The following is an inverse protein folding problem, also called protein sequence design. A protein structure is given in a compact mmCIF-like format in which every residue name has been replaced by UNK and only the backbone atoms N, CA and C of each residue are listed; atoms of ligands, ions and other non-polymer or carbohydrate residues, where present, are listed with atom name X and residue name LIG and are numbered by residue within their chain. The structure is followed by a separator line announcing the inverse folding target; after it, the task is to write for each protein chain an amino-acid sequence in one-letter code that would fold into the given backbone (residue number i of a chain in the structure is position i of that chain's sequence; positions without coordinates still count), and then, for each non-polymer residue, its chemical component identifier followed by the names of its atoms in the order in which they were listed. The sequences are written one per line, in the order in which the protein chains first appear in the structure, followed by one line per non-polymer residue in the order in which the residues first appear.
data_IF_056849100365
#
_entry.id   IF_056849100365
#
_cell.length_a   1.000
_cell.length_b   1.000
_cell.length_c   1.000
_cell.angle_alpha   90.00
_cell.angle_beta   90.00
_cell.angle_gamma   90.00
#
_symmetry.space_group_name_H-M   'P 1'
#
loop_
_entity.id
_entity.type
_entity.pdbx_description
1 polymer ?
#
# COMPACT_ATOMS: atom_id res chain seq x y z
N UNK A 1 11.51 -2.60 48.41
CA UNK A 1 11.36 -1.87 47.25
C UNK A 1 12.50 -1.77 46.47
N UNK A 2 12.47 -2.25 45.44
CA UNK A 2 13.63 -2.44 44.67
C UNK A 2 14.10 -0.78 44.09
N UNK A 3 15.45 -0.73 44.09
CA UNK A 3 15.93 0.85 43.55
C UNK A 3 15.87 0.83 42.30
N UNK A 4 15.81 2.04 41.94
CA UNK A 4 15.42 2.24 40.54
C UNK A 4 17.04 2.08 39.71
N UNK A 5 17.89 1.90 40.10
CA UNK A 5 18.92 1.37 39.73
C UNK A 5 19.29 -0.24 39.55
N UNK A 6 18.88 -1.03 40.53
CA UNK A 6 18.43 -2.44 40.29
C UNK A 6 17.51 -2.88 39.37
N UNK A 7 16.68 -2.29 39.05
CA UNK A 7 15.81 -2.46 38.14
C UNK A 7 16.60 -2.35 36.58
N UNK A 8 16.75 -1.16 36.42
CA UNK A 8 17.76 -0.93 34.91
C UNK A 8 18.56 -1.66 34.91
N UNK A 9 19.90 -2.54 35.64
CA UNK A 9 20.76 -3.47 35.54
C UNK A 9 19.69 -4.68 34.77
N UNK A 10 18.44 -4.74 35.89
CA UNK A 10 18.00 -6.11 35.84
C UNK A 10 17.18 -6.53 34.49
N UNK A 11 16.88 -4.84 34.02
CA UNK A 11 16.41 -5.39 32.59
C UNK A 11 17.23 -4.94 31.47
N UNK A 12 18.64 -4.78 31.70
CA UNK A 12 19.60 -4.24 30.90
C UNK A 12 20.01 -5.91 30.34
N UNK A 13 20.21 -6.60 31.75
CA UNK A 13 20.56 -8.17 31.85
C UNK A 13 19.89 -9.03 31.26
N UNK A 14 18.37 -8.96 31.33
CA UNK A 14 17.14 -9.37 30.37
C UNK A 14 17.21 -8.64 28.73
N UNK A 15 17.77 -7.66 28.41
CA UNK A 15 17.72 -7.18 26.85
C UNK A 15 18.63 -8.13 26.21
N UNK A 16 17.50 -9.05 25.11
CA UNK A 16 18.05 -9.56 24.38
C UNK A 16 18.47 -8.51 22.93
N UNK A 17 19.49 -8.81 22.31
CA UNK A 17 19.71 -7.86 21.39
C UNK A 17 19.12 -7.97 19.81
N UNK A 18 18.20 -6.82 19.42
CA UNK A 18 17.34 -6.79 18.41
C UNK A 18 18.23 -6.32 17.27
N UNK A 19 17.81 -6.97 16.16
CA UNK A 19 18.45 -6.88 15.00
C UNK A 19 17.61 -4.78 14.73
N UNK A 20 18.69 -4.25 14.30
CA UNK A 20 18.47 -2.94 13.54
C UNK A 20 17.73 -3.12 12.33
N UNK A 21 16.15 -2.44 12.38
CA UNK A 21 15.65 -2.38 10.73
C UNK A 21 17.03 -1.42 9.85
N UNK A 22 16.81 -1.72 8.73
CA UNK A 22 17.23 -1.00 7.34
C UNK A 22 16.72 0.37 7.41
N UNK A 23 17.42 1.80 7.40
CA UNK A 23 16.39 2.79 6.53
C UNK A 23 15.64 2.56 5.94
N UNK A 24 14.64 3.62 6.32
CA UNK A 24 12.97 3.75 5.31
C UNK A 24 13.35 4.31 4.02
N UNK A 25 14.07 4.49 3.53
CA UNK A 25 14.51 4.55 2.25
C UNK A 25 15.29 4.04 1.61
N UNK A 26 16.14 2.88 2.11
CA UNK A 26 16.20 1.38 1.69
C UNK A 26 15.25 0.76 1.55
N UNK A 27 14.33 0.72 2.31
CA UNK A 27 13.22 -0.19 2.33
C UNK A 27 12.37 0.10 1.57
N UNK A 28 11.73 1.39 1.40
CA UNK A 28 10.78 2.06 0.16
C UNK A 28 11.04 1.72 -1.42
N UNK A 29 12.62 1.83 -1.45
CA UNK A 29 13.45 1.49 -2.85
C UNK A 29 13.53 0.31 -3.12
N UNK A 30 13.80 -0.46 -1.99
CA UNK A 30 13.51 -2.04 -2.37
C UNK A 30 12.01 -2.64 -2.75
N UNK A 31 11.08 -1.84 -1.82
CA UNK A 31 9.67 -2.09 -2.69
C UNK A 31 9.13 -1.61 -3.37
N UNK A 32 9.79 -0.70 -4.25
CA UNK A 32 9.91 0.06 -5.40
C UNK A 32 10.42 -0.66 -6.39
N UNK A 33 11.47 -1.27 -6.09
CA UNK A 33 12.07 -2.19 -6.90
C UNK A 33 11.58 -2.95 -7.44
N UNK A 34 10.98 -3.93 -6.04
CA UNK A 34 10.05 -5.44 -6.07
C UNK A 34 8.58 -5.16 -7.29
N UNK A 35 8.22 -3.64 -6.93
CA UNK A 35 6.97 -3.22 -7.55
C UNK A 35 7.30 -2.97 -9.88
N UNK A 36 8.83 -2.27 -9.61
CA UNK A 36 8.90 -2.53 -10.86
C UNK A 36 9.59 -4.07 -11.94
N UNK A 37 10.04 -4.71 -10.82
CA UNK A 37 9.83 -6.45 -11.63
C UNK A 37 8.72 -6.85 -11.45
N UNK A 38 7.50 -6.69 -10.84
CA UNK A 38 6.25 -7.80 -11.02
C UNK A 38 5.74 -6.71 -12.30
N UNK A 39 5.80 -5.08 -12.39
CA UNK A 39 4.87 -4.92 -13.61
C UNK A 39 5.73 -4.92 -14.74
N UNK A 40 6.72 -5.18 -14.71
CA UNK A 40 8.02 -5.48 -15.43
C UNK A 40 7.18 -7.08 -16.02
N UNK A 41 7.53 -7.77 -15.49
CA UNK A 41 7.03 -9.65 -15.49
C UNK A 41 5.79 -9.64 -16.05
N UNK A 42 4.65 -8.45 -15.65
CA UNK A 42 2.89 -8.37 -16.47
C UNK A 42 3.23 -7.94 -17.61
N UNK A 43 3.91 -6.75 -17.70
CA UNK A 43 4.15 -6.43 -18.95
C UNK A 43 4.95 -7.09 -20.22
N UNK A 44 5.53 -8.24 -19.77
CA UNK A 44 6.34 -9.13 -20.84
C UNK A 44 5.41 -10.07 -20.88
N UNK A 45 4.15 -10.45 -20.22
CA UNK A 45 2.98 -12.00 -20.23
C UNK A 45 1.81 -11.26 -21.21
N UNK A 46 1.57 -9.84 -20.62
CA UNK A 46 0.16 -9.32 -21.11
C UNK A 46 0.43 -8.84 -22.73
N UNK A 47 1.81 -8.14 -22.31
CA UNK A 47 2.17 -6.92 -23.24
C UNK A 47 1.81 -5.50 -23.31
N UNK A 48 2.07 -4.45 -23.49
CA UNK A 48 1.21 -3.08 -23.37
C UNK A 48 0.51 -3.18 -24.36
N UNK A 49 -0.46 -2.19 -24.06
CA UNK A 49 -1.63 -2.00 -25.18
C UNK A 49 -0.90 -1.15 -26.33
N UNK A 50 -1.91 -1.78 -27.38
CA UNK A 50 -1.43 -1.90 -29.04
C UNK A 50 -1.10 0.09 -29.36
N UNK A 51 -2.21 0.48 -28.50
CA UNK A 51 -2.86 2.25 -28.82
C UNK A 51 -2.35 3.24 -27.93
N UNK A 52 -0.75 2.47 -26.82
CA UNK A 52 -0.47 3.10 -25.96
C UNK A 52 0.99 4.76 -26.63
N UNK A 53 0.86 4.43 -27.66
CA UNK A 53 1.45 5.30 -28.61
C UNK A 53 0.88 6.75 -28.89
N UNK A 54 -0.35 6.56 -29.26
CA UNK A 54 -1.68 7.64 -29.33
C UNK A 54 -1.90 7.89 -28.09
N UNK A 55 -2.55 7.42 -26.84
CA UNK A 55 -2.32 7.60 -25.76
C UNK A 55 -1.75 8.27 -25.39
N UNK A 56 -0.10 8.16 -25.65
CA UNK A 56 0.86 8.75 -24.98
C UNK A 56 0.84 10.51 -25.52
N UNK A 57 0.57 10.72 -26.88
CA UNK A 57 -0.34 11.79 -27.52
C UNK A 57 -0.74 12.80 -26.95
N UNK A 58 -1.85 12.28 -26.02
CA UNK A 58 -2.61 12.87 -25.11
C UNK A 58 -2.40 13.74 -23.94
N UNK A 59 -2.38 14.88 -23.70
CA UNK A 59 -1.58 15.62 -22.46
C UNK A 59 -2.40 14.67 -21.19
N UNK A 60 -3.46 14.49 -21.47
CA UNK A 60 -4.79 14.00 -20.32
C UNK A 60 -3.90 12.81 -19.93
N UNK A 61 -3.85 11.45 -20.63
CA UNK A 61 -3.58 10.43 -20.37
C UNK A 61 -1.59 10.78 -19.72
N UNK A 62 -0.70 11.55 -20.45
CA UNK A 62 0.17 11.37 -19.86
C UNK A 62 -0.01 11.86 -18.14
N UNK A 63 -0.47 13.07 -17.79
CA UNK A 63 -0.95 13.43 -16.19
C UNK A 63 -1.19 12.51 -15.66
N UNK A 64 -2.82 12.18 -15.95
CA UNK A 64 -2.91 11.03 -15.18
C UNK A 64 -1.76 10.00 -14.62
N UNK A 65 -1.47 9.18 -15.81
CA UNK A 65 -0.71 8.62 -15.48
C UNK A 65 0.62 8.47 -14.74
N UNK A 66 1.44 9.76 -15.00
CA UNK A 66 2.47 10.10 -14.55
C UNK A 66 2.01 10.83 -13.26
N UNK A 67 0.83 11.42 -12.60
CA UNK A 67 0.17 11.88 -11.41
C UNK A 67 0.10 10.75 -10.94
N UNK A 68 -0.65 9.11 -11.16
CA UNK A 68 -0.88 8.29 -10.52
C UNK A 68 0.36 7.43 -10.01
N UNK A 69 1.59 7.31 -10.71
CA UNK A 69 3.08 7.11 -10.41
C UNK A 69 3.13 7.78 -9.69
N UNK A 70 3.88 8.94 -9.37
CA UNK A 70 3.93 10.09 -8.25
C UNK A 70 3.48 10.16 -7.23
N UNK A 71 1.81 9.53 -7.00
CA UNK A 71 1.07 9.41 -6.17
C UNK A 71 1.87 8.13 -5.25
N UNK A 72 1.55 6.79 -6.05
CA UNK A 72 2.06 5.57 -5.33
C UNK A 72 3.59 5.80 -4.92
N UNK A 73 4.70 6.68 -5.62
CA UNK A 73 5.63 6.39 -5.15
C UNK A 73 6.09 7.05 -3.67
N UNK A 74 5.22 8.50 -3.80
CA UNK A 74 5.48 9.15 -3.00
C UNK A 74 4.62 9.14 -1.54
N UNK A 75 3.24 8.44 -1.52
CA UNK A 75 3.06 7.90 -0.85
C UNK A 75 3.38 6.40 -0.07
N UNK A 76 4.58 5.41 -1.13
CA UNK A 76 5.30 4.55 -0.71
C UNK A 76 6.26 4.81 0.76
N UNK A 77 7.08 5.99 0.34
CA UNK A 77 8.04 6.57 0.75
C UNK A 77 7.72 7.12 2.28
N UNK A 78 6.19 7.76 1.78
CA UNK A 78 5.53 7.85 2.87
C UNK A 78 5.42 7.22 4.28
N UNK A 79 4.65 6.01 3.44
CA UNK A 79 4.07 5.08 4.43
C UNK A 79 5.42 4.74 5.67
N UNK A 80 7.17 4.43 4.64
CA UNK A 80 7.53 3.51 5.47
C UNK A 80 8.82 4.86 6.34
N UNK A 81 8.36 6.50 6.02
CA UNK A 81 9.09 6.96 7.19
C UNK A 81 8.37 7.03 8.43
N UNK A 82 6.52 7.09 8.14
CA UNK A 82 5.83 7.42 8.98
C UNK A 82 5.96 5.94 10.04
N UNK A 83 6.38 4.96 9.42
CA UNK A 83 6.53 3.52 10.10
C UNK A 83 7.49 3.77 11.28
N UNK A 84 8.33 4.81 11.29
CA UNK A 84 9.21 5.14 12.37
C UNK A 84 8.59 6.20 13.57
N UNK A 85 9.21 5.71 14.80
CA UNK A 85 8.59 6.58 15.67
C UNK A 85 8.72 7.89 15.87
N UNK A 86 9.94 8.24 15.76
CA UNK A 86 10.55 9.57 15.24
C UNK A 86 9.68 10.49 13.94
N UNK A 87 8.95 9.56 13.10
CA UNK A 87 8.21 9.98 11.91
C UNK A 87 7.72 10.90 12.02
N UNK A 88 7.46 12.57 11.90
CA UNK A 88 7.16 13.17 11.38
C UNK A 88 5.51 13.00 10.56
N UNK A 89 4.59 13.89 11.20
CA UNK A 89 3.04 13.40 10.28
C UNK A 89 3.25 14.08 8.91
N UNK A 90 4.49 15.25 8.96
CA UNK A 90 4.25 15.88 7.75
C UNK A 90 4.42 14.75 6.54
N UNK A 91 5.24 14.08 6.57
CA UNK A 91 4.82 12.91 5.78
C UNK A 91 3.79 12.75 5.27
N UNK A 92 2.99 12.78 5.50
CA UNK A 92 1.42 12.13 5.00
C UNK A 92 1.23 13.42 3.84
N UNK A 93 1.15 14.54 4.17
CA UNK A 93 1.10 15.42 3.15
C UNK A 93 2.06 15.32 1.36
N UNK A 94 2.93 14.44 1.91
CA UNK A 94 3.99 14.36 0.76
C UNK A 94 2.86 13.85 -0.88
N UNK A 95 2.49 12.69 -0.45
CA UNK A 95 1.39 12.35 -1.77
C UNK A 95 0.18 13.52 -2.25
N UNK A 96 -0.07 14.19 -1.46
CA UNK A 96 -1.75 15.09 -1.69
C UNK A 96 -1.48 16.01 -3.19
N UNK A 97 -0.20 16.59 -3.03
CA UNK A 97 -0.27 17.41 -4.61
C UNK A 97 -0.55 16.38 -5.86
N UNK A 98 -0.09 15.33 -5.95
CA UNK A 98 0.05 13.99 -6.81
C UNK A 98 -0.79 13.63 -6.95
N UNK A 99 -1.93 13.09 -5.92
CA UNK A 99 -2.90 12.83 -5.24
C UNK A 99 -4.33 13.67 -6.29
N UNK A 100 -3.68 14.96 -5.87
CA UNK A 100 -4.94 15.96 -6.66
C UNK A 100 -5.08 16.07 -7.83
N UNK A 101 -3.46 16.17 -8.13
CA UNK A 101 -3.65 16.12 -9.91
C UNK A 101 -4.36 14.67 -10.43
N UNK A 102 -3.88 13.98 -9.74
CA UNK A 102 -4.16 12.30 -10.41
C UNK A 102 -6.20 12.38 -10.04
N UNK A 103 -7.00 12.91 -9.50
CA UNK A 103 -8.08 12.95 -9.02
C UNK A 103 -9.19 13.90 -9.95
N UNK A 104 -8.15 15.06 -10.01
CA UNK A 104 -8.60 15.86 -11.13
C UNK A 104 -8.70 15.39 -12.42
N UNK A 105 -8.01 14.54 -13.19
CA UNK A 105 -7.38 13.70 -14.51
C UNK A 105 -8.65 12.41 -14.56
N UNK A 106 -9.10 12.22 -13.47
CA UNK A 106 -10.10 10.87 -13.30
C UNK A 106 -11.55 11.98 -13.44
N UNK A 107 -11.69 12.82 -12.28
CA UNK A 107 -12.87 13.44 -12.80
C UNK A 107 -13.43 13.91 -13.65
N UNK A 108 -12.28 14.70 -14.29
CA UNK A 108 -12.68 15.50 -15.40
C UNK A 108 -12.67 14.38 -16.52
N UNK A 109 -11.91 13.24 -16.65
CA UNK A 109 -12.36 11.96 -17.24
C UNK A 109 -14.12 11.64 -17.12
N UNK A 110 -14.26 11.24 -15.77
CA UNK A 110 -15.69 10.94 -15.61
C UNK A 110 -16.64 11.63 -16.12
N UNK A 111 -16.93 13.01 -15.87
CA UNK A 111 -17.70 14.33 -16.93
C UNK A 111 -17.66 13.89 -18.43
N UNK A 112 -16.51 14.01 -18.89
CA UNK A 112 -16.47 13.83 -20.49
C UNK A 112 -16.75 12.86 -20.84
N UNK A 113 -16.35 11.72 -20.17
CA UNK A 113 -16.80 10.29 -21.03
C UNK A 113 -17.78 9.92 -20.38
N UNK A 114 -18.46 10.10 -19.44
CA UNK A 114 -20.03 9.96 -18.91
C UNK A 114 -21.42 10.37 -20.04
N UNK A 115 -20.80 11.15 -21.17
CA UNK A 115 -21.98 11.45 -21.95
C UNK A 115 -21.48 10.73 -22.95
N UNK A 116 -20.66 10.05 -23.36
CA UNK A 116 -20.15 9.19 -24.38
C UNK A 116 -20.80 7.53 -24.58
N UNK A 117 -20.73 7.47 -22.98
CA UNK A 117 -21.27 5.77 -22.47
C UNK A 117 -22.71 5.75 -23.47
N UNK A 118 -22.04 4.73 -24.86
CA UNK A 118 -23.85 4.29 -25.42
C UNK A 118 -24.20 3.17 -24.49
N UNK A 119 -25.63 2.86 -25.12
CA UNK A 119 -26.24 1.81 -24.81
C UNK A 119 -25.76 0.48 -24.19
N UNK A 120 -24.42 -0.28 -25.01
CA UNK A 120 -24.20 -1.21 -24.85
C UNK A 120 -23.06 -1.86 -23.68
N UNK A 121 -23.20 -0.88 -22.99
CA UNK A 121 -22.23 -1.39 -21.45
C UNK A 121 -21.21 -1.97 -21.38
N UNK A 122 -20.45 -2.07 -20.12
CA UNK A 122 -19.27 -2.76 -20.45
C UNK A 122 -19.26 -4.16 -19.98
N UNK A 123 -19.28 -5.07 -21.46
CA UNK A 123 -18.62 -6.77 -21.44
C UNK A 123 -18.46 -6.96 -20.62
N UNK A 124 -19.20 -8.60 -19.86
CA UNK A 124 -18.39 -9.16 -18.39
C UNK A 124 -17.31 -9.55 -18.53
N UNK A 125 -16.78 -9.78 -19.60
CA UNK A 125 -15.33 -10.52 -19.67
C UNK A 125 -14.15 -9.48 -20.08
N UNK A 126 -14.71 -8.33 -20.59
CA UNK A 126 -13.56 -7.58 -20.56
C UNK A 126 -13.19 -7.08 -18.64
N UNK A 127 -14.51 -6.97 -18.17
CA UNK A 127 -14.78 -6.74 -16.80
C UNK A 127 -13.71 -7.97 -15.52
N UNK A 128 -14.14 -9.44 -16.16
CA UNK A 128 -13.49 -10.01 -15.51
C UNK A 128 -11.85 -9.98 -15.95
N UNK A 129 -11.25 -9.89 -17.10
CA UNK A 129 -9.89 -9.50 -17.27
C UNK A 129 -9.26 -8.28 -16.82
N UNK A 130 -9.98 -7.05 -16.81
CA UNK A 130 -9.51 -6.76 -15.99
C UNK A 130 -9.65 -6.50 -14.10
N UNK A 131 -10.51 -7.03 -14.05
CA UNK A 131 -10.31 -7.84 -11.97
C UNK A 131 -9.35 -8.66 -11.81
N UNK A 132 -8.86 -9.54 -12.83
CA UNK A 132 -7.97 -10.20 -12.62
C UNK A 132 -6.40 -9.57 -12.78
N UNK A 133 -6.00 -8.71 -13.78
CA UNK A 133 -5.11 -8.18 -13.75
C UNK A 133 -4.91 -7.02 -12.67
N UNK A 134 -6.33 -6.65 -12.29
CA UNK A 134 -6.41 -5.50 -10.54
C UNK A 134 -5.23 -6.33 -9.75
N UNK A 135 -6.44 -7.65 -9.40
CA UNK A 135 -5.56 -8.70 -8.46
C UNK A 135 -4.54 -8.96 -8.55
N UNK A 136 -3.92 -9.50 -9.44
CA UNK A 136 -2.11 -10.05 -9.87
C UNK A 136 -2.01 -9.15 -9.89
N UNK A 137 -1.69 -7.57 -9.93
CA UNK A 137 -0.89 -6.46 -9.67
C UNK A 137 -1.16 -5.88 -7.76
N UNK A 138 -2.09 -6.12 -7.69
CA UNK A 138 -2.73 -5.36 -6.18
C UNK A 138 -2.18 -6.36 -4.82
N UNK A 139 -2.61 -7.95 -5.15
CA UNK A 139 -2.14 -8.57 -4.21
C UNK A 139 -0.42 -8.94 -3.69
N UNK A 140 0.39 -9.01 -4.52
CA UNK A 140 1.87 -9.19 -4.38
C UNK A 140 1.82 -7.75 -3.57
N UNK A 141 2.07 -6.73 -4.08
CA UNK A 141 2.06 -5.42 -4.09
C UNK A 141 1.90 -5.19 -2.38
N UNK A 142 0.45 -5.29 -1.82
CA UNK A 142 0.51 -5.53 -0.62
C UNK A 142 0.52 -6.41 0.04
N UNK A 143 1.06 -7.52 -0.38
CA UNK A 143 1.47 -8.83 0.59
C UNK A 143 3.02 -8.09 0.73
N UNK A 144 3.72 -8.42 0.35
CA UNK A 144 4.89 -7.26 0.04
C UNK A 144 5.55 -6.15 0.96
N UNK A 145 4.06 -5.29 1.43
CA UNK A 145 4.01 -4.24 1.47
C UNK A 145 4.02 -4.54 3.31
N UNK A 146 2.86 -5.24 3.30
CA UNK A 146 2.63 -5.65 4.91
C UNK A 146 3.86 -6.55 5.69
N UNK A 147 4.13 -7.31 4.71
CA UNK A 147 5.73 -8.34 5.12
C UNK A 147 6.25 -6.99 5.73
N UNK A 148 7.22 -6.28 4.62
CA UNK A 148 8.13 -4.62 5.30
C UNK A 148 7.87 -4.35 5.96
N UNK A 149 6.29 -3.87 6.54
CA UNK A 149 5.90 -3.08 7.68
C UNK A 149 5.49 -3.50 8.91
N UNK A 150 5.48 -4.79 9.03
CA UNK A 150 4.73 -5.77 9.90
C UNK A 150 5.58 -5.34 11.32
N UNK A 151 6.48 -5.00 11.14
CA UNK A 151 7.72 -4.68 12.71
C UNK A 151 7.21 -3.17 12.77
N UNK A 152 7.22 -1.96 12.01
CA UNK A 152 7.30 -0.68 12.31
C UNK A 152 5.46 -0.55 12.33
N UNK A 153 4.48 -1.10 12.27
CA UNK A 153 2.82 -0.60 11.98
C UNK A 153 2.42 -0.82 13.02
N UNK A 154 2.85 -0.93 14.77
CA UNK A 154 2.54 -1.12 15.80
C UNK A 154 2.17 -0.17 16.27
N UNK A 155 2.48 1.15 15.98
CA UNK A 155 2.57 2.60 16.91
C UNK A 155 1.53 3.37 15.89
N UNK A 156 1.79 3.03 14.94
CA UNK A 156 0.31 3.83 13.81
C UNK A 156 0.17 3.32 12.84
N UNK A 157 -0.55 2.21 13.10
CA UNK A 157 -1.27 1.09 12.06
C UNK A 157 -1.78 1.52 11.36
N UNK A 158 -2.91 2.81 11.56
CA UNK A 158 -3.84 3.00 10.44
C UNK A 158 -3.18 4.15 9.53
N UNK A 159 -2.31 5.03 9.94
CA UNK A 159 -1.69 5.92 9.02
C UNK A 159 -1.00 5.32 7.88
N UNK A 160 -0.20 4.62 8.52
CA UNK A 160 0.48 3.04 7.95
C UNK A 160 -0.12 2.38 6.20
N UNK A 161 -1.26 2.08 6.93
CA UNK A 161 -1.30 1.46 6.29
C UNK A 161 -2.66 2.16 5.04
N UNK A 162 -2.66 3.32 5.67
CA UNK A 162 -4.01 4.13 4.59
C UNK A 162 -2.48 5.10 3.88
N UNK A 163 -1.33 4.96 4.06
CA UNK A 163 -0.37 5.43 2.82
C UNK A 163 -0.24 4.33 1.65
N UNK A 164 0.31 3.04 2.55
CA UNK A 164 0.61 2.08 1.98
C UNK A 164 -0.44 1.37 0.92
N UNK A 165 -1.82 1.60 1.30
CA UNK A 165 -2.96 1.05 0.31
C UNK A 165 -2.96 1.93 -0.58
N UNK A 166 -3.00 3.40 -0.39
CA UNK A 166 -2.62 4.81 -1.13
C UNK A 166 -1.54 3.84 -2.30
N UNK A 167 -0.28 4.13 -1.77
CA UNK A 167 0.88 3.57 -2.70
C UNK A 167 0.48 2.17 -3.56
N UNK A 168 -0.23 1.04 -3.07
CA UNK A 168 -0.34 0.30 -4.12
C UNK A 168 -1.84 0.00 -4.69
N UNK A 169 -2.80 1.14 -4.08
CA UNK A 169 -3.92 1.76 -5.38
C UNK A 169 -3.10 2.29 -6.61
N UNK A 170 -2.28 3.47 -6.47
CA UNK A 170 -1.81 4.19 -7.30
C UNK A 170 -1.01 3.88 -8.36
N UNK A 171 -0.30 2.32 -7.79
CA UNK A 171 1.24 2.05 -8.72
C UNK A 171 -0.07 0.88 -9.42
N UNK A 172 -0.99 0.34 -8.59
CA UNK A 172 -2.04 -0.79 -9.48
C UNK A 172 -2.93 -0.01 -10.57
N UNK A 173 -3.23 1.13 -10.69
CA UNK A 173 -4.06 2.19 -11.52
C UNK A 173 -3.08 2.60 -13.23
N UNK A 174 -1.59 2.94 -12.20
CA UNK A 174 -0.74 2.96 -12.78
C UNK A 174 -0.32 1.58 -14.07
N UNK A 175 -0.32 0.77 -13.51
CA UNK A 175 -0.19 -0.57 -14.17
C UNK A 175 -1.32 -0.44 -15.17
N UNK A 176 -2.32 -0.60 -15.13
CA UNK A 176 -4.00 -0.48 -15.77
C UNK A 176 -3.89 0.06 -16.62
N UNK A 177 -3.50 1.09 -16.64
CA UNK A 177 -3.18 2.40 -17.79
C UNK A 177 -2.07 1.66 -19.16
N UNK A 178 -0.81 1.11 -18.49
CA UNK A 178 0.00 0.63 -19.51
C UNK A 178 -0.81 -0.68 -20.29
N UNK A 179 -1.80 -1.34 -19.60
CA UNK A 179 -1.72 -2.96 -20.33
C UNK A 179 -3.19 -3.19 -20.65
N UNK A 180 -4.20 -2.32 -19.84
CA UNK A 180 -5.31 -2.37 -20.38
C UNK A 180 -5.98 -1.00 -21.65
N UNK A 181 -6.46 -1.83 -22.31
CA UNK A 181 -7.42 -0.94 -23.96
C UNK A 181 -8.30 0.00 -23.39
N UNK A 182 -9.44 0.05 -22.36
CA UNK A 182 -9.97 -0.31 -22.10
C UNK A 182 -9.67 1.44 -21.00
N UNK A 183 -11.01 2.27 -22.15
CA UNK A 183 -11.11 4.39 -21.65
C UNK A 183 -12.13 3.77 -20.48
N UNK A 184 -11.93 2.46 -19.73
CA UNK A 184 -12.47 2.72 -18.45
C UNK A 184 -12.18 3.54 -17.26
N UNK A 185 -12.35 4.71 -17.46
CA UNK A 185 -12.12 5.80 -16.42
C UNK A 185 -12.80 5.54 -14.94
N UNK A 186 -14.55 5.44 -15.66
CA UNK A 186 -15.46 5.26 -14.07
C UNK A 186 -15.44 3.34 -13.86
N UNK A 187 -15.46 2.71 -14.67
CA UNK A 187 -14.93 1.35 -14.01
C UNK A 187 -13.56 1.60 -13.43
N UNK A 188 -12.18 2.03 -13.51
CA UNK A 188 -11.19 2.60 -12.77
C UNK A 188 -11.69 2.83 -11.15
N UNK A 189 -12.11 4.10 -11.52
CA UNK A 189 -12.97 4.54 -10.14
C UNK A 189 -13.54 3.61 -8.91
N UNK A 190 -14.67 3.07 -10.04
CA UNK A 190 -15.32 2.25 -9.04
C UNK A 190 -14.56 0.67 -8.69
N UNK A 191 -13.93 -0.03 -9.58
CA UNK A 191 -13.24 -0.50 -8.71
C UNK A 191 -12.31 -0.35 -7.49
N UNK A 192 -11.30 0.84 -8.18
CA UNK A 192 -10.41 1.66 -7.29
C UNK A 192 -10.99 1.74 -5.77
N UNK A 193 -12.27 2.72 -5.71
CA UNK A 193 -12.99 3.19 -4.51
C UNK A 193 -13.35 1.59 -3.72
N UNK A 194 -14.03 0.92 -5.03
CA UNK A 194 -14.68 -0.29 -4.40
C UNK A 194 -13.25 -1.43 -3.32
N UNK A 195 -12.44 -1.44 -4.58
CA UNK A 195 -11.19 -1.99 -3.89
C UNK A 195 -10.46 -1.45 -2.44
N UNK A 196 -10.24 -0.09 -2.45
CA UNK A 196 -9.73 0.32 -1.16
C UNK A 196 -10.70 0.84 0.21
N UNK A 197 -12.15 0.61 -0.31
CA UNK A 197 -13.09 0.41 0.87
C UNK A 197 -13.54 -0.89 0.84
N UNK A 198 -13.25 -1.98 0.15
CA UNK A 198 -13.33 -3.28 0.80
C UNK A 198 -11.90 -3.77 1.63
N UNK A 199 -10.73 -3.37 1.18
CA UNK A 199 -9.64 -3.31 1.69
C UNK A 199 -9.59 -2.87 3.06
N UNK A 200 -9.55 -1.14 3.48
CA UNK A 200 -9.98 -0.39 4.54
C UNK A 200 -10.90 -1.15 5.41
N UNK A 201 -12.21 -2.06 5.02
CA UNK A 201 -13.13 -2.42 5.98
C UNK A 201 -12.94 -3.54 6.36
N UNK A 202 -12.16 -4.53 5.38
CA UNK A 202 -11.19 -5.58 5.96
C UNK A 202 -10.12 -5.52 6.81
N UNK A 203 -9.46 -4.66 7.00
CA UNK A 203 -8.12 -4.00 8.17
C UNK A 203 -8.94 -3.44 8.97
N UNK A 204 -9.71 -2.99 8.99
CA UNK A 204 -10.64 -2.16 10.33
C UNK A 204 -11.08 -3.21 10.61
N UNK A 205 -11.60 -4.41 10.31
CA UNK A 205 -12.78 -5.01 11.27
C UNK A 205 -11.80 -6.87 11.62
N UNK A 206 -10.40 -7.08 10.23
CA UNK A 206 -9.92 -8.34 10.90
C UNK A 206 -8.80 -7.34 11.17
N UNK A 207 -8.27 -6.54 10.94
CA UNK A 207 -6.52 -5.88 11.24
C UNK A 207 -5.79 -6.07 12.27
N UNK A 208 -7.18 -6.13 13.63
CA UNK A 208 -6.41 -6.25 15.39
C UNK A 208 -6.41 -8.17 15.15
N UNK A 209 -7.15 -8.63 14.63
CA UNK A 209 -7.07 -9.89 14.39
C UNK A 209 -6.32 -10.58 13.74
N UNK A 210 -5.73 -10.31 12.58
CA UNK A 210 -4.84 -10.49 11.88
C UNK A 210 -3.36 -10.15 11.91
N UNK A 211 -3.11 -9.01 12.66
CA UNK A 211 -1.72 -8.65 13.60
C UNK A 211 -1.53 -9.68 14.81
N UNK A 212 -2.87 -9.84 15.71
CA UNK A 212 -2.52 -10.58 16.99
C UNK A 212 -1.99 -12.06 16.21
N UNK A 213 -2.63 -12.21 15.13
CA UNK A 213 -2.34 -13.83 15.16
C UNK A 213 -0.96 -13.83 14.47
N UNK A 214 -0.56 -12.80 13.26
CA UNK A 214 0.54 -12.77 12.82
C UNK A 214 1.87 -12.36 13.92
N UNK A 215 1.43 -11.73 15.23
CA UNK A 215 2.63 -11.95 16.44
C UNK A 215 2.45 -13.26 17.36
N UNK A 216 1.72 -13.57 17.27
CA UNK A 216 1.75 -15.21 18.53
C UNK A 216 2.10 -16.12 17.31
N UNK A 217 2.19 -16.03 15.85
CA UNK A 217 2.97 -16.94 15.43
C UNK A 217 4.16 -17.10 14.49
N UNK A 218 4.63 -15.18 14.86
CA UNK A 218 5.68 -15.22 14.43
C UNK A 218 6.71 -14.39 15.35
N UNK A 219 6.00 -14.72 16.61
CA UNK A 219 7.09 -14.25 17.33
C UNK A 219 7.83 -15.58 17.85
N UNK A 220 8.95 -15.79 17.63
CA UNK A 220 9.43 -16.92 18.84
C UNK A 220 9.06 -16.45 19.91
N UNK A 221 8.20 -17.71 20.98
CA UNK A 221 7.94 -17.98 22.46
C UNK A 221 9.03 -18.22 22.96
N UNK A 222 9.67 -16.90 23.47
CA UNK A 222 10.54 -17.12 24.52
C UNK A 222 11.07 -16.01 25.75
N UNK A 223 9.40 -15.75 26.00
CA UNK A 223 9.39 -14.38 27.42
C UNK A 223 8.21 -14.94 28.14
N UNK A 224 8.49 -16.07 28.75
CA UNK A 224 7.28 -15.89 30.03
C UNK A 224 7.35 -15.22 30.75
N UNK A 225 6.86 -13.74 30.81
CA UNK A 225 7.30 -13.10 32.19
C UNK A 225 6.51 -14.16 33.45
N UNK A 226 7.58 -14.23 34.27
CA UNK A 226 6.82 -14.72 35.74
C UNK A 226 5.99 -13.67 36.13
N UNK A 227 4.72 -13.87 35.98
CA UNK A 227 3.33 -13.11 36.96
C UNK A 227 3.85 -13.42 38.43
N UNK A 228 4.65 -12.56 39.53
CA UNK A 228 5.06 -12.41 40.76
C UNK A 228 4.07 -13.49 41.41
N UNK A 229 4.01 -14.55 41.89
CA UNK A 229 3.29 -14.86 43.19
C UNK A 229 3.06 -14.11 43.98
N UNK A 230 2.05 -13.42 44.15
CA UNK A 230 1.65 -13.11 45.86
C UNK A 230 2.06 -14.08 46.87
N UNK A 231 3.20 -13.91 47.70
CA UNK A 231 3.05 -14.07 48.82
C UNK A 231 2.61 -13.63 49.73
N UNK A 232 1.15 -13.60 49.94
CA UNK A 232 0.49 -12.97 50.99
C UNK A 232 0.88 -13.90 52.35
N UNK A 233 1.42 -13.37 53.24
CA UNK A 233 1.39 -13.28 54.92
C UNK A 233 1.94 -11.67 55.51
#
# INVERSE_FOLDING_TARGET
MTKTPDLIDALVEMATPVRRLRPPMVRAGLWLLFVALVLGLIGTVHGLRPDIFECVRQPRFILGTLSALATGVLAAVASFRISLPDGSRLWLMLPLPALAVWLSTIGYGCLTDWVSVGPEGVRLGEAVQCFATLLLTSVPLSVAMLIMLRYAALLRSTEVSMMGGLAVGALTSFALSLFHNLDATVMILVWNLGAAALIATLALTFGKSVFAWLASHLMPTGVSVPLGRDSGR
#
